data_IF_421018856651
#
_entry.id   IF_421018856651
#
_cell.length_a   1.000
_cell.length_b   1.000
_cell.length_c   1.000
_cell.angle_alpha   90.00
_cell.angle_beta   90.00
_cell.angle_gamma   90.00
#
_symmetry.space_group_name_H-M   'P 1'
#
loop_
_entity.id
_entity.type
_entity.pdbx_description
1 polymer ?
#
# COMPACT_ATOMS: atom_id res chain seq x y z
N UNK A 1 -29.11 10.36 -1.94
CA UNK A 1 -28.02 9.56 -1.14
C UNK A 1 -27.41 8.29 -1.06
N UNK A 2 -26.37 8.12 -2.32
CA UNK A 2 -26.14 6.97 -2.13
C UNK A 2 -24.68 6.73 -1.22
N UNK A 3 -24.78 5.20 -0.40
CA UNK A 3 -24.20 5.21 0.71
C UNK A 3 -22.40 5.39 -0.05
N UNK A 4 -21.09 5.42 0.82
CA UNK A 4 -19.87 5.03 0.48
C UNK A 4 -19.25 3.61 0.52
N UNK A 5 -19.18 3.32 -0.64
CA UNK A 5 -18.58 1.82 -0.95
C UNK A 5 -18.16 1.48 0.39
N UNK A 6 -17.66 1.98 0.86
CA UNK A 6 -16.15 0.87 1.70
C UNK A 6 -17.08 1.28 3.26
N UNK A 7 -16.87 0.64 4.44
CA UNK A 7 -17.22 0.93 5.58
C UNK A 7 -15.75 0.63 6.63
N UNK A 8 -15.49 1.27 7.36
CA UNK A 8 -14.46 0.98 8.35
C UNK A 8 -14.87 0.42 9.60
N UNK A 9 -14.94 -0.91 10.53
CA UNK A 9 -15.08 -1.25 11.85
C UNK A 9 -13.42 -1.73 12.72
N UNK A 10 -13.55 -1.41 14.09
CA UNK A 10 -12.91 -1.88 14.91
C UNK A 10 -13.26 -3.59 15.16
N UNK A 11 -11.94 -3.88 15.58
CA UNK A 11 -11.74 -5.52 15.92
C UNK A 11 -13.11 -5.89 17.04
N UNK A 12 -13.17 -4.99 17.55
CA UNK A 12 -14.15 -5.14 18.83
C UNK A 12 -15.36 -5.07 18.39
N UNK A 13 -15.91 -3.99 17.28
CA UNK A 13 -17.08 -3.85 16.21
C UNK A 13 -17.68 -5.52 15.54
N UNK A 14 -16.32 -5.60 14.94
CA UNK A 14 -16.63 -7.24 14.09
C UNK A 14 -16.99 -8.25 15.06
N UNK A 15 -16.17 -8.20 16.09
CA UNK A 15 -16.15 -9.18 17.04
C UNK A 15 -17.80 -9.17 17.96
N UNK A 16 -18.42 -8.03 18.44
CA UNK A 16 -19.47 -8.09 18.62
C UNK A 16 -20.47 -8.77 17.81
N UNK A 17 -20.63 -8.28 16.51
CA UNK A 17 -21.44 -8.37 15.07
C UNK A 17 -21.33 -9.83 15.29
N UNK A 18 -20.63 -10.44 15.06
CA UNK A 18 -20.44 -12.03 14.91
C UNK A 18 -20.68 -12.75 16.42
N UNK A 19 -20.66 -12.48 17.38
CA UNK A 19 -21.54 -12.95 18.57
C UNK A 19 -22.73 -12.73 19.11
N UNK A 20 -23.43 -11.57 17.98
CA UNK A 20 -24.87 -11.12 17.73
C UNK A 20 -25.32 -12.39 16.83
N UNK A 21 -24.43 -12.86 15.57
CA UNK A 21 -25.34 -13.84 14.41
C UNK A 21 -25.44 -12.70 13.56
N UNK A 22 -24.88 -11.69 13.54
CA UNK A 22 -24.96 -10.35 12.06
C UNK A 22 -23.77 -10.89 11.07
N UNK A 23 -23.05 -11.87 11.58
CA UNK A 23 -22.42 -12.59 10.05
C UNK A 23 -22.80 -13.82 9.29
N UNK A 24 -22.09 -13.80 8.34
CA UNK A 24 -22.90 -14.18 7.08
C UNK A 24 -21.94 -15.41 6.71
N UNK A 25 -20.72 -15.71 7.46
CA UNK A 25 -19.71 -16.90 7.32
C UNK A 25 -20.16 -18.23 8.30
N UNK A 26 -20.07 -19.03 7.36
CA UNK A 26 -19.83 -20.12 8.15
C UNK A 26 -18.80 -20.59 8.74
N UNK A 27 -18.33 -19.96 10.00
CA UNK A 27 -16.54 -20.68 10.37
C UNK A 27 -16.76 -21.74 10.83
N UNK A 28 -18.14 -22.77 11.16
CA UNK A 28 -17.77 -23.86 10.99
C UNK A 28 -17.06 -24.71 10.00
N UNK A 29 -17.44 -24.29 8.75
CA UNK A 29 -16.58 -24.78 7.37
C UNK A 29 -15.80 -24.51 6.79
N UNK A 30 -14.92 -23.01 7.62
CA UNK A 30 -13.53 -22.38 7.63
C UNK A 30 -12.40 -23.36 8.57
N UNK A 31 -13.21 -23.60 9.80
CA UNK A 31 -12.36 -24.14 10.84
C UNK A 31 -11.91 -25.43 10.50
N UNK A 32 -12.52 -26.69 10.02
CA UNK A 32 -12.92 -27.59 9.21
C UNK A 32 -11.95 -27.79 8.24
N UNK A 33 -11.61 -26.67 7.29
CA UNK A 33 -11.03 -26.68 6.24
C UNK A 33 -9.39 -26.94 6.09
N UNK A 34 -9.24 -28.34 5.82
CA UNK A 34 -7.71 -28.71 5.74
C UNK A 34 -6.63 -27.79 4.73
N UNK A 35 -5.22 -27.93 5.14
CA UNK A 35 -4.40 -27.52 4.28
C UNK A 35 -4.12 -27.96 2.96
N UNK A 36 -4.83 -29.02 2.92
CA UNK A 36 -4.98 -30.07 1.62
C UNK A 36 -6.10 -29.61 0.57
N UNK A 37 -7.09 -29.10 1.34
CA UNK A 37 -8.34 -28.97 0.52
C UNK A 37 -7.68 -26.84 0.13
N UNK A 38 -7.19 -26.02 0.81
CA UNK A 38 -6.94 -24.79 0.67
C UNK A 38 -5.89 -25.09 -0.50
N UNK A 39 -4.88 -25.74 -0.67
CA UNK A 39 -4.10 -25.86 -1.67
C UNK A 39 -4.44 -25.78 -2.94
N UNK A 40 -5.96 -27.14 -2.71
CA UNK A 40 -6.49 -27.66 -4.32
C UNK A 40 -7.28 -25.94 -4.73
N UNK A 41 -7.57 -25.78 -3.68
CA UNK A 41 -8.46 -24.71 -4.42
C UNK A 41 -7.91 -23.38 -5.06
N UNK A 42 -6.81 -23.00 -4.01
CA UNK A 42 -6.00 -21.94 -4.59
C UNK A 42 -5.19 -22.60 -5.71
N UNK A 43 -5.03 -23.82 -6.40
CA UNK A 43 -4.21 -24.37 -7.33
C UNK A 43 -5.55 -24.30 -8.88
N UNK A 44 -6.61 -24.79 -8.46
CA UNK A 44 -7.63 -24.46 -9.14
C UNK A 44 -8.85 -23.58 -9.73
N UNK A 45 -7.92 -22.63 -8.58
CA UNK A 45 -8.35 -20.50 -8.84
C UNK A 45 -7.88 -20.38 -10.37
N UNK A 46 -8.66 -19.91 -11.38
CA UNK A 46 -8.11 -19.18 -12.59
C UNK A 46 -7.88 -17.76 -12.42
N UNK A 47 -8.06 -17.26 -11.35
CA UNK A 47 -7.74 -15.69 -11.13
C UNK A 47 -6.24 -15.95 -10.14
N UNK A 48 -5.49 -16.93 -9.46
CA UNK A 48 -4.18 -17.21 -9.08
C UNK A 48 -3.55 -17.50 -9.79
N UNK A 49 -3.62 -18.40 -10.93
CA UNK A 49 -2.96 -18.80 -12.07
C UNK A 49 -1.58 -17.74 -12.04
N UNK A 50 -2.08 -16.82 -12.23
CA UNK A 50 -0.89 -15.44 -12.68
C UNK A 50 -0.34 -15.31 -11.83
N UNK A 51 -0.43 -15.46 -10.48
CA UNK A 51 0.41 -15.14 -8.79
C UNK A 51 1.19 -16.08 -8.16
N UNK A 52 1.14 -17.35 -8.63
CA UNK A 52 1.52 -18.68 -8.55
C UNK A 52 3.46 -18.91 -8.12
N UNK A 53 3.81 -17.63 -9.19
CA UNK A 53 5.26 -17.74 -9.58
C UNK A 53 5.76 -16.61 -8.67
N UNK A 54 4.78 -15.64 -7.81
CA UNK A 54 4.97 -14.24 -7.41
C UNK A 54 6.12 -14.68 -5.92
N UNK A 55 7.39 -14.87 -5.92
CA UNK A 55 8.46 -14.34 -5.02
C UNK A 55 8.41 -13.86 -3.46
N UNK A 56 7.53 -13.66 -2.63
CA UNK A 56 7.15 -12.94 -2.07
C UNK A 56 8.47 -12.94 -0.83
N UNK A 57 9.33 -13.32 -0.59
CA UNK A 57 10.51 -13.13 -0.29
C UNK A 57 11.39 -12.25 -0.77
N UNK A 58 11.34 -11.73 -2.02
CA UNK A 58 12.29 -10.56 -2.17
C UNK A 58 11.35 -9.30 -2.02
N UNK A 59 10.09 -9.34 -1.50
CA UNK A 59 9.51 -8.02 -1.69
C UNK A 59 9.92 -7.65 -0.94
N UNK A 60 9.91 -5.91 -1.48
CA UNK A 60 10.47 -4.79 -0.44
C UNK A 60 9.08 -4.18 0.56
N UNK A 61 9.27 -4.55 1.59
CA UNK A 61 8.61 -3.82 2.33
C UNK A 61 8.57 -1.80 2.37
N UNK A 62 8.14 -1.60 1.61
CA UNK A 62 7.78 0.08 1.34
C UNK A 62 6.69 0.95 2.85
N UNK A 63 7.74 1.11 3.71
CA UNK A 63 6.26 2.12 4.46
C UNK A 63 6.44 3.47 4.19
N UNK A 64 5.64 4.08 3.43
CA UNK A 64 5.13 5.25 3.23
C UNK A 64 5.45 6.24 4.24
N UNK A 65 7.15 7.12 4.20
CA UNK A 65 7.23 7.75 4.97
C UNK A 65 6.59 9.16 4.53
N UNK A 66 5.84 9.74 6.02
CA UNK A 66 5.11 11.15 5.62
C UNK A 66 6.23 11.95 5.10
N UNK A 67 5.86 12.82 4.05
CA UNK A 67 6.33 13.96 3.35
C UNK A 67 6.26 15.14 4.84
N UNK A 68 7.97 15.28 5.04
CA UNK A 68 7.27 16.30 6.14
C UNK A 68 7.20 18.22 5.33
N UNK A 69 6.13 19.09 5.51
CA UNK A 69 5.79 19.75 5.24
C UNK A 69 6.87 21.06 5.29
N UNK A 70 7.71 21.54 4.65
CA UNK A 70 8.80 22.86 5.49
C UNK A 70 8.67 23.67 4.48
N UNK A 71 9.28 24.87 5.15
CA UNK A 71 8.76 26.16 4.56
C UNK A 71 10.70 26.81 4.31
N UNK A 72 11.01 26.78 3.08
CA UNK A 72 12.07 26.94 2.50
C UNK A 72 12.49 28.06 1.02
N UNK A 73 13.11 28.87 1.18
CA UNK A 73 13.80 29.98 0.07
C UNK A 73 14.33 29.00 -0.88
N UNK A 74 13.44 29.23 -2.03
CA UNK A 74 14.22 28.68 -3.63
C UNK A 74 14.18 30.13 -4.19
N UNK A 75 15.51 29.60 -4.86
CA UNK A 75 15.43 30.96 -6.41
C UNK A 75 14.75 30.75 -7.13
N UNK A 76 13.93 31.72 -7.58
CA UNK A 76 12.82 32.18 -8.78
C UNK A 76 12.74 31.18 -9.81
N UNK A 77 14.07 31.41 -10.70
CA UNK A 77 14.17 30.77 -11.74
C UNK A 77 13.68 29.07 -11.70
N UNK A 78 14.68 28.62 -10.33
CA UNK A 78 14.12 27.12 -10.13
C UNK A 78 13.41 26.74 -9.58
N UNK A 79 12.15 27.61 -8.80
CA UNK A 79 10.61 27.66 -8.97
C UNK A 79 10.06 27.33 -9.91
N UNK A 80 10.44 28.79 -10.83
CA UNK A 80 9.80 28.37 -12.42
C UNK A 80 9.82 27.48 -13.04
N UNK A 81 11.23 27.35 -13.36
CA UNK A 81 11.77 25.89 -14.52
C UNK A 81 10.97 24.94 -14.08
N UNK A 82 10.97 24.19 -12.48
CA UNK A 82 9.47 22.92 -11.81
C UNK A 82 8.54 23.26 -12.15
N UNK A 83 8.29 24.58 -12.23
CA UNK A 83 6.47 25.06 -11.84
C UNK A 83 5.98 24.64 -13.88
N UNK A 84 7.10 25.08 -15.16
CA UNK A 84 6.76 24.67 -16.07
C UNK A 84 6.70 23.39 -16.43
N UNK A 85 6.91 22.50 -15.37
CA UNK A 85 6.92 20.90 -16.38
C UNK A 85 5.41 20.81 -15.32
N UNK A 86 4.60 21.18 -14.97
CA UNK A 86 2.85 21.06 -14.64
C UNK A 86 2.57 20.29 -13.32
N UNK A 87 1.57 19.87 -13.55
CA UNK A 87 1.01 19.42 -12.23
C UNK A 87 2.61 18.56 -11.66
N UNK A 88 2.12 18.78 -10.06
CA UNK A 88 3.47 17.26 -9.50
C UNK A 88 4.76 18.12 -9.36
N UNK A 89 5.00 20.15 -9.83
CA UNK A 89 6.46 19.88 -9.92
C UNK A 89 7.18 19.82 -8.16
N UNK A 90 6.41 19.80 -7.52
CA UNK A 90 6.68 19.45 -6.14
C UNK A 90 7.83 18.50 -5.83
N UNK A 91 6.51 17.21 -6.40
CA UNK A 91 7.27 15.60 -6.17
C UNK A 91 8.80 15.66 -7.25
N UNK A 92 8.48 16.16 -8.51
CA UNK A 92 9.54 15.84 -9.24
C UNK A 92 10.91 17.08 -8.38
N UNK A 93 10.56 18.25 -7.83
CA UNK A 93 11.89 18.96 -7.31
C UNK A 93 12.42 17.82 -5.64
N UNK A 94 11.21 17.38 -4.97
CA UNK A 94 11.70 16.39 -4.41
C UNK A 94 12.61 15.35 -4.84
N UNK A 95 12.06 14.82 -6.01
CA UNK A 95 13.09 13.54 -6.65
C UNK A 95 14.75 14.18 -6.96
N UNK A 96 14.66 15.45 -7.76
CA UNK A 96 15.84 16.01 -7.48
C UNK A 96 16.90 15.94 -5.93
N UNK A 97 16.14 16.37 -5.40
CA UNK A 97 16.72 16.29 -3.93
C UNK A 97 17.22 15.19 -3.28
N UNK A 98 16.14 13.73 -3.33
CA UNK A 98 16.36 12.58 -3.11
C UNK A 98 17.56 12.27 -4.06
N UNK A 99 17.76 12.63 -5.41
CA UNK A 99 18.94 11.82 -5.78
C UNK A 99 20.22 12.70 -5.26
N UNK A 100 20.32 14.04 -5.32
CA UNK A 100 21.49 14.42 -4.29
C UNK A 100 21.78 13.77 -3.71
N UNK A 101 20.94 13.72 -2.46
CA UNK A 101 21.18 12.98 -1.08
C UNK A 101 21.69 11.44 -1.35
N UNK A 102 21.58 10.84 -2.24
CA UNK A 102 21.83 9.34 -2.20
C UNK A 102 23.04 9.14 -2.88
N UNK A 103 23.66 10.31 -3.71
CA UNK A 103 24.96 10.29 -4.29
C UNK A 103 26.23 10.86 -3.32
N UNK A 104 25.30 11.56 -2.72
CA UNK A 104 26.05 12.72 -1.67
C UNK A 104 26.56 11.40 -0.51
N UNK A 105 25.24 10.81 -0.65
CA UNK A 105 25.98 9.25 1.01
C UNK A 105 26.66 8.21 0.54
N UNK A 106 26.69 7.66 -0.74
CA UNK A 106 27.89 6.91 -1.86
C UNK A 106 28.81 7.70 -1.55
N UNK A 107 29.57 9.37 -1.62
CA UNK A 107 30.38 9.64 -2.58
C UNK A 107 31.68 9.66 -0.54
N UNK A 108 30.78 9.47 0.32
CA UNK A 108 31.21 9.61 2.01
C UNK A 108 31.12 7.87 2.49
N UNK A 109 30.47 7.06 2.27
CA UNK A 109 31.05 5.38 2.23
C UNK A 109 32.39 5.16 1.55
#
# INVERSE_FOLDING_TARGET
MSEEPTVSYSLDEIQKKIAKGDDRTDWKRVDALTDEDIDRATRDDPDWAGFEDIDWSKAEVVFPTPKQSISIRVDQDVVDFFKATGKGYQTRMNAVLRHYVHEQKKRQG
#
